data_IF_731790617456
#
_entry.id   IF_731790617456
#
_cell.length_a   1.000
_cell.length_b   1.000
_cell.length_c   1.000
_cell.angle_alpha   90.00
_cell.angle_beta   90.00
_cell.angle_gamma   90.00
#
_symmetry.space_group_name_H-M   'P 1'
#
loop_
_entity.id
_entity.type
_entity.pdbx_description
1 polymer ?
#
# COMPACT_ATOMS: atom_id res chain seq x y z
N UNK A 1 6.64 -15.17 40.23
CA UNK A 1 6.73 -13.66 39.38
C UNK A 1 6.26 -14.12 38.55
N UNK A 2 6.67 -14.62 37.14
CA UNK A 2 6.61 -14.62 35.69
C UNK A 2 4.95 -15.46 35.54
N UNK A 3 5.02 -16.57 36.33
CA UNK A 3 3.40 -17.12 35.80
C UNK A 3 2.48 -16.30 36.26
N UNK A 4 2.56 -15.70 37.61
CA UNK A 4 1.65 -14.68 37.92
C UNK A 4 1.35 -13.45 36.81
N UNK A 5 1.92 -12.80 36.36
CA UNK A 5 2.85 -11.77 35.09
C UNK A 5 1.82 -12.37 34.00
N UNK A 6 2.18 -13.57 33.78
CA UNK A 6 1.47 -14.45 31.89
C UNK A 6 -0.47 -14.51 32.44
N UNK A 7 -0.15 -14.95 33.77
CA UNK A 7 -1.91 -15.15 34.02
C UNK A 7 -2.69 -14.38 33.70
N UNK A 8 -2.12 -12.71 34.31
CA UNK A 8 -2.80 -11.39 34.67
C UNK A 8 -3.03 -10.66 32.92
N UNK A 9 -1.86 -10.82 31.93
CA UNK A 9 -1.83 -10.94 30.60
C UNK A 9 -2.62 -11.88 30.26
N UNK A 10 -2.55 -13.36 30.04
CA UNK A 10 -3.89 -13.65 29.94
C UNK A 10 -5.14 -13.28 30.08
N UNK A 11 -5.32 -12.88 31.12
CA UNK A 11 -6.75 -12.37 31.16
C UNK A 11 -6.88 -11.04 30.94
N UNK A 12 -6.11 -10.05 30.74
CA UNK A 12 -6.45 -9.24 30.07
C UNK A 12 -6.32 -9.15 28.34
N UNK A 13 -5.67 -10.46 27.40
CA UNK A 13 -5.98 -10.71 26.03
C UNK A 13 -7.20 -11.04 26.10
N UNK A 14 -7.82 -12.14 27.23
CA UNK A 14 -9.55 -12.54 27.54
C UNK A 14 -10.39 -11.44 27.30
N UNK A 15 -10.06 -9.90 28.20
CA UNK A 15 -11.13 -9.10 28.18
C UNK A 15 -10.84 -8.46 26.82
N UNK A 16 -9.59 -7.95 26.60
CA UNK A 16 -9.49 -7.07 25.03
C UNK A 16 -9.96 -7.73 23.93
N UNK A 17 -10.03 -9.05 23.84
CA UNK A 17 -10.62 -9.99 22.80
C UNK A 17 -12.45 -10.05 22.87
N UNK A 18 -12.91 -10.40 24.27
CA UNK A 18 -13.75 -9.91 24.41
C UNK A 18 -14.73 -8.31 24.14
N UNK A 19 -13.80 -7.53 24.21
CA UNK A 19 -14.71 -5.85 24.15
C UNK A 19 -14.57 -5.94 22.74
N UNK A 20 -13.36 -6.27 21.79
CA UNK A 20 -13.40 -6.38 20.77
C UNK A 20 -14.42 -7.06 19.81
N UNK A 21 -14.56 -8.19 20.23
CA UNK A 21 -16.13 -8.95 20.08
C UNK A 21 -17.59 -8.49 20.08
N UNK A 22 -17.56 -7.59 21.08
CA UNK A 22 -18.71 -6.74 21.59
C UNK A 22 -18.40 -5.48 20.41
N UNK A 23 -17.41 -4.84 20.52
CA UNK A 23 -17.50 -3.60 19.56
C UNK A 23 -17.70 -4.07 18.09
N UNK A 24 -17.26 -5.50 17.37
CA UNK A 24 -17.76 -5.29 15.76
C UNK A 24 -19.34 -5.61 16.21
N UNK A 25 -19.83 -6.37 17.30
CA UNK A 25 -21.28 -6.09 17.19
C UNK A 25 -22.02 -5.54 16.67
N UNK A 26 -21.41 -4.91 17.37
CA UNK A 26 -22.28 -3.34 18.15
C UNK A 26 -22.33 -2.35 16.87
N UNK A 27 -20.54 -2.38 15.75
CA UNK A 27 -20.70 -1.52 14.42
C UNK A 27 -21.52 -2.01 13.73
N UNK A 28 -21.45 -3.44 13.70
CA UNK A 28 -22.36 -4.10 12.53
C UNK A 28 -23.98 -3.96 12.71
N UNK A 29 -24.24 -3.96 13.95
CA UNK A 29 -25.70 -4.14 14.47
C UNK A 29 -26.23 -2.52 13.74
N UNK A 30 -25.09 -1.49 13.80
CA UNK A 30 -25.48 -0.07 13.17
C UNK A 30 -25.82 0.08 12.44
N UNK A 31 -24.85 -0.64 11.06
CA UNK A 31 -24.55 -0.75 10.03
C UNK A 31 -25.84 -1.20 9.49
N UNK A 32 -26.28 -2.87 10.14
CA UNK A 32 -27.64 -2.99 9.64
C UNK A 32 -29.00 -2.54 10.25
N UNK A 33 -29.00 -2.09 11.54
CA UNK A 33 -30.25 -0.73 11.06
C UNK A 33 -30.58 0.44 10.81
N UNK A 34 -29.20 1.54 10.11
CA UNK A 34 -29.45 2.22 8.91
C UNK A 34 -29.49 1.81 7.45
N UNK A 35 -29.29 0.38 7.16
CA UNK A 35 -29.81 0.13 6.02
C UNK A 35 -31.26 -0.50 6.15
N UNK A 36 -31.40 -1.21 6.81
CA UNK A 36 -33.13 -1.42 7.22
C UNK A 36 -33.94 -0.36 7.57
N UNK A 37 -33.63 1.30 7.93
CA UNK A 37 -34.44 1.86 8.15
C UNK A 37 -34.27 2.88 6.43
N UNK A 38 -33.27 2.69 5.68
CA UNK A 38 -32.94 3.36 4.30
C UNK A 38 -34.21 2.33 3.48
N UNK A 39 -34.02 1.20 3.07
CA UNK A 39 -34.89 0.21 3.04
C UNK A 39 -36.22 0.61 3.34
N UNK A 40 -36.93 1.05 4.27
CA UNK A 40 -37.92 1.07 4.67
C UNK A 40 -38.12 2.26 4.60
N UNK A 41 -37.92 3.35 4.47
CA UNK A 41 -37.75 4.54 3.73
C UNK A 41 -38.20 4.49 1.99
N UNK A 42 -37.10 3.91 1.26
CA UNK A 42 -38.03 3.80 0.12
C UNK A 42 -38.72 2.99 -0.32
N UNK A 43 -39.09 1.60 0.61
CA UNK A 43 -40.60 1.17 0.64
C UNK A 43 -41.80 1.90 0.61
N UNK A 44 -41.87 2.79 1.77
CA UNK A 44 -43.05 3.46 2.39
C UNK A 44 -43.22 4.96 1.02
N UNK A 45 -41.96 5.53 0.02
CA UNK A 45 -41.86 6.69 -0.67
C UNK A 45 -42.44 6.17 -1.78
N UNK A 46 -42.30 4.37 -2.24
CA UNK A 46 -42.68 3.33 -3.40
C UNK A 46 -44.36 3.46 -3.07
N UNK A 47 -44.78 3.44 -2.04
CA UNK A 47 -46.03 2.65 -1.27
C UNK A 47 -46.94 4.08 -1.51
N UNK A 48 -46.43 5.00 -1.40
CA UNK A 48 -47.04 6.29 -0.92
C UNK A 48 -47.05 7.49 -2.71
N UNK A 49 -46.25 6.63 -3.44
CA UNK A 49 -45.99 7.29 -5.17
C UNK A 49 -47.38 6.51 -5.81
N UNK A 50 -47.05 4.63 -5.41
CA UNK A 50 -48.10 3.98 -6.00
C UNK A 50 -49.66 4.26 -5.64
N UNK A 51 -50.30 4.92 -4.36
CA UNK A 51 -51.43 4.89 -3.92
C UNK A 51 -51.80 6.16 -4.65
N UNK A 52 -50.71 7.62 -4.84
CA UNK A 52 -50.93 8.43 -5.01
C UNK A 52 -51.20 8.33 -6.97
N UNK A 53 -50.81 7.31 -7.21
CA UNK A 53 -50.58 7.38 -9.02
C UNK A 53 -52.23 6.64 -9.03
N UNK A 54 -52.53 5.33 -8.42
CA UNK A 54 -53.98 4.86 -8.01
C UNK A 54 -54.85 5.81 -8.50
N UNK A 55 -55.05 6.79 -7.05
CA UNK A 55 -56.09 7.48 -7.20
C UNK A 55 -56.03 8.45 -8.19
N UNK A 56 -55.00 8.77 -8.73
CA UNK A 56 -54.82 9.66 -10.10
C UNK A 56 -55.58 8.79 -11.31
N UNK A 57 -55.64 8.08 -11.51
CA UNK A 57 -56.10 6.95 -12.21
C UNK A 57 -57.46 6.55 -11.81
N UNK A 58 -58.09 6.29 -10.80
CA UNK A 58 -59.43 5.96 -10.12
C UNK A 58 -60.57 7.08 -10.33
N UNK A 59 -59.48 8.34 -10.34
CA UNK A 59 -60.58 9.43 -9.99
C UNK A 59 -60.72 9.98 -11.76
N UNK A 60 -59.84 9.15 -12.93
CA UNK A 60 -59.78 9.22 -14.18
C UNK A 60 -60.81 8.56 -14.72
N UNK A 61 -60.61 7.52 -14.39
CA UNK A 61 -61.74 6.21 -14.43
C UNK A 61 -62.95 6.98 -14.10
N UNK A 62 -63.23 7.27 -13.10
CA UNK A 62 -64.65 7.81 -12.69
C UNK A 62 -65.67 9.41 -13.47
N UNK A 63 -64.14 9.89 -13.40
CA UNK A 63 -64.36 11.47 -14.78
C UNK A 63 -65.28 10.49 -16.33
N UNK A 64 -64.51 9.41 -16.59
CA UNK A 64 -64.64 8.52 -18.11
C UNK A 64 -66.16 7.61 -18.44
N UNK A 65 -66.30 7.36 -16.81
CA UNK A 65 -67.49 6.51 -16.84
C UNK A 65 -68.69 7.18 -16.70
N UNK A 66 -68.14 8.81 -15.82
CA UNK A 66 -69.52 9.48 -15.54
C UNK A 66 -69.69 9.81 -16.69
N UNK A 67 -68.92 10.41 -18.01
CA UNK A 67 -69.32 10.64 -19.04
C UNK A 67 -69.72 9.97 -20.20
N UNK A 68 -69.22 8.24 -20.19
CA UNK A 68 -70.22 7.76 -20.34
C UNK A 68 -71.74 7.04 -20.22
N UNK A 69 -72.24 7.59 -19.16
CA UNK A 69 -73.22 7.14 -18.40
C UNK A 69 -74.44 8.53 -18.90
N UNK A 70 -73.67 9.94 -19.06
CA UNK A 70 -74.32 10.48 -19.62
C UNK A 70 -74.80 10.37 -21.02
N UNK A 71 -73.72 10.35 -21.86
CA UNK A 71 -73.35 10.13 -23.39
C UNK A 71 -75.00 8.60 -23.26
N UNK A 72 -74.98 7.70 -22.78
CA UNK A 72 -75.97 6.80 -22.66
C UNK A 72 -77.62 7.21 -22.22
N UNK A 73 -77.56 7.87 -21.41
CA UNK A 73 -78.79 8.55 -21.39
C UNK A 73 -78.98 9.72 -22.32
N UNK A 74 -78.37 10.40 -23.12
CA UNK A 74 -78.70 11.20 -24.33
C UNK A 74 -79.16 10.54 -25.44
N UNK A 75 -78.49 9.11 -25.83
CA UNK A 75 -78.60 8.09 -26.41
C UNK A 75 -80.51 7.61 -26.35
N UNK A 76 -80.86 7.44 -25.11
CA UNK A 76 -81.59 6.82 -24.96
C UNK A 76 -82.86 7.62 -25.01
N UNK A 77 -82.58 9.20 -24.30
CA UNK A 77 -83.62 10.22 -24.96
C UNK A 77 -83.78 10.57 -26.08
N UNK A 78 -83.02 10.22 -26.60
CA UNK A 78 -82.91 11.01 -28.67
C UNK A 78 -83.93 9.11 -28.56
N UNK A 79 -83.85 8.29 -28.33
CA UNK A 79 -84.50 6.97 -28.84
C UNK A 79 -85.88 7.45 -28.19
N UNK A 80 -86.20 7.87 -27.56
CA UNK A 80 -87.43 8.38 -26.76
C UNK A 80 -88.45 8.99 -27.65
N UNK A 81 -87.82 10.33 -27.92
CA UNK A 81 -88.05 11.36 -28.62
C UNK A 81 -88.63 10.83 -30.09
N UNK A 82 -87.89 10.04 -30.64
CA UNK A 82 -88.13 9.92 -32.11
C UNK A 82 -88.96 8.28 -32.23
N UNK A 83 -89.45 7.73 -30.94
CA UNK A 83 -90.85 6.77 -30.60
C UNK A 83 -92.20 7.53 -30.40
N UNK A 84 -91.81 8.91 -29.91
CA UNK A 84 -92.79 9.27 -29.06
C UNK A 84 -93.04 10.62 -29.12
N UNK A 85 -92.30 11.59 -29.69
CA UNK A 85 -92.63 12.80 -30.25
C UNK A 85 -93.23 13.12 -31.04
N UNK A 86 -93.91 14.71 -31.83
CA UNK A 86 -94.62 14.68 -33.19
C UNK A 86 -92.89 15.13 -33.68
N UNK A 87 -93.06 15.70 -35.28
CA UNK A 87 -92.17 15.56 -35.80
C UNK A 87 -91.49 17.13 -35.31
N UNK A 88 -92.13 18.21 -34.74
CA UNK A 88 -91.39 19.22 -34.18
C UNK A 88 -90.74 18.77 -32.92
N UNK A 89 -91.42 18.28 -32.38
CA UNK A 89 -90.36 18.05 -31.27
C UNK A 89 -89.80 17.10 -31.14
N UNK A 90 -88.89 15.77 -32.05
CA UNK A 90 -88.59 14.98 -32.78
C UNK A 90 -87.14 16.41 -33.38
N UNK A 91 -87.86 17.10 -33.90
CA UNK A 91 -86.48 18.02 -34.71
C UNK A 91 -85.71 18.91 -33.08
N UNK A 92 -86.39 19.67 -32.55
CA UNK A 92 -86.48 20.40 -31.77
C UNK A 92 -85.46 19.53 -30.86
N UNK A 93 -85.73 18.16 -30.26
CA UNK A 93 -85.12 17.39 -29.50
C UNK A 93 -83.36 16.91 -29.69
N UNK A 94 -83.54 16.86 -31.30
CA UNK A 94 -82.49 16.39 -32.19
C UNK A 94 -81.60 16.98 -32.07
N UNK A 95 -82.23 18.58 -32.28
CA UNK A 95 -80.97 19.64 -31.90
C UNK A 95 -80.09 19.84 -30.77
N UNK A 96 -81.26 20.14 -29.83
CA UNK A 96 -80.83 20.19 -28.31
C UNK A 96 -79.38 18.64 -28.28
N UNK A 97 -79.97 17.68 -28.55
CA UNK A 97 -79.17 16.84 -28.19
C UNK A 97 -78.02 17.02 -28.99
N UNK A 98 -77.63 17.14 -30.17
CA UNK A 98 -76.74 17.43 -31.15
C UNK A 98 -75.65 18.27 -30.15
N UNK A 99 -76.26 19.48 -29.73
CA UNK A 99 -75.44 20.14 -29.25
C UNK A 99 -75.20 19.75 -28.09
N UNK A 100 -75.79 18.74 -27.51
CA UNK A 100 -74.92 18.68 -25.89
C UNK A 100 -74.15 17.46 -25.87
N UNK A 101 -74.29 16.62 -26.93
CA UNK A 101 -72.89 15.41 -27.70
C UNK A 101 -71.89 16.31 -28.22
N UNK A 102 -72.04 17.22 -28.34
CA UNK A 102 -70.89 17.98 -29.02
C UNK A 102 -69.90 19.16 -27.97
N UNK A 103 -70.43 19.34 -27.06
CA UNK A 103 -70.40 20.18 -25.33
C UNK A 103 -69.62 18.49 -24.82
N UNK A 104 -70.15 17.15 -24.98
CA UNK A 104 -69.24 16.37 -24.35
C UNK A 104 -68.61 15.63 -24.94
N UNK A 105 -68.19 15.69 -26.17
CA UNK A 105 -67.00 15.23 -26.82
C UNK A 105 -65.93 16.30 -26.86
N UNK A 106 -66.55 17.61 -26.73
CA UNK A 106 -64.97 18.74 -26.52
C UNK A 106 -64.87 18.86 -25.13
N UNK A 107 -65.55 18.02 -24.46
CA UNK A 107 -64.59 18.02 -22.34
C UNK A 107 -64.17 16.33 -22.57
N UNK A 108 -64.35 16.00 -23.05
CA UNK A 108 -63.21 14.36 -23.36
C UNK A 108 -61.90 14.74 -24.18
N UNK A 109 -62.46 15.78 -25.60
CA UNK A 109 -61.05 16.18 -26.50
C UNK A 109 -59.96 16.89 -25.19
N UNK A 110 -61.01 17.89 -24.62
CA UNK A 110 -60.06 18.80 -23.94
C UNK A 110 -59.40 18.31 -22.11
N UNK A 111 -60.25 16.74 -21.83
CA UNK A 111 -59.66 15.58 -20.95
C UNK A 111 -58.09 14.79 -21.67
N UNK A 112 -58.36 14.67 -23.30
CA UNK A 112 -57.24 14.03 -24.06
C UNK A 112 -56.02 14.77 -24.15
N UNK A 113 -56.52 16.02 -24.50
CA UNK A 113 -55.21 17.36 -24.30
C UNK A 113 -54.34 17.67 -22.91
N UNK A 114 -55.61 17.51 -22.03
CA UNK A 114 -54.88 17.87 -20.93
C UNK A 114 -53.75 16.47 -20.68
N UNK A 115 -52.50 16.95 -19.67
CA UNK A 115 -51.57 15.38 -19.51
C UNK A 115 -52.09 14.44 -18.55
N UNK A 116 -53.12 14.25 -18.20
CA UNK A 116 -53.72 12.94 -17.59
C UNK A 116 -53.96 12.04 -18.03
N UNK A 117 -53.87 11.59 -19.64
CA UNK A 117 -53.77 10.61 -20.01
C UNK A 117 -52.43 9.57 -20.70
N UNK A 118 -51.12 10.60 -20.07
CA UNK A 118 -49.65 9.60 -20.19
C UNK A 118 -49.73 8.77 -19.38
N UNK A 119 -49.08 7.59 -20.37
CA UNK A 119 -48.72 6.63 -20.05
C UNK A 119 -47.98 6.64 -18.72
N UNK A 120 -48.46 5.84 -17.40
CA UNK A 120 -47.94 6.77 -15.91
C UNK A 120 -47.06 5.14 -15.47
N UNK A 121 -45.84 5.08 -16.19
CA UNK A 121 -45.04 4.24 -15.52
C UNK A 121 -44.05 4.60 -14.34
N UNK A 122 -43.79 3.46 -13.46
CA UNK A 122 -43.16 3.51 -12.09
C UNK A 122 -41.39 3.25 -12.31
N UNK A 123 -40.31 3.92 -12.36
CA UNK A 123 -39.34 3.44 -12.29
C UNK A 123 -38.55 3.60 -10.84
N UNK A 124 -38.46 2.54 -10.43
CA UNK A 124 -37.17 2.57 -9.32
C UNK A 124 -36.01 2.51 -9.60
N UNK A 125 -34.98 3.50 -9.06
CA UNK A 125 -33.60 3.30 -9.39
C UNK A 125 -32.53 3.41 -8.02
N UNK A 126 -32.27 2.66 -7.96
CA UNK A 126 -31.63 2.02 -6.77
C UNK A 126 -29.93 2.82 -6.67
N UNK A 127 -29.64 4.05 -5.72
CA UNK A 127 -28.63 4.60 -5.89
C UNK A 127 -26.85 3.41 -5.84
N UNK A 128 -26.47 3.51 -6.91
CA UNK A 128 -25.25 3.13 -7.47
C UNK A 128 -23.94 3.17 -5.96
N UNK A 129 -24.64 4.30 -5.20
CA UNK A 129 -22.76 4.32 -3.92
C UNK A 129 -23.57 2.83 -2.97
N UNK A 130 -25.07 2.80 -2.86
CA UNK A 130 -25.45 1.58 -2.08
C UNK A 130 -24.71 -0.08 -2.79
N UNK A 131 -24.48 -0.10 -3.99
CA UNK A 131 -23.96 -1.53 -4.69
C UNK A 131 -22.33 -1.23 -4.61
N UNK A 132 -21.63 0.13 -4.32
CA UNK A 132 -20.73 0.48 -4.10
C UNK A 132 -20.06 -0.39 -2.92
N UNK A 133 -20.76 0.14 -1.60
CA UNK A 133 -20.67 -0.10 -0.40
C UNK A 133 -20.29 -2.00 -0.45
N UNK A 134 -21.21 -2.48 -1.36
CA UNK A 134 -20.89 -4.00 -1.38
C UNK A 134 -18.94 -4.07 -1.84
N UNK A 135 -19.05 -3.66 -3.04
CA UNK A 135 -17.65 -3.70 -3.50
C UNK A 135 -16.19 -2.99 -2.64
N UNK A 136 -16.50 -1.64 -1.88
CA UNK A 136 -15.59 -1.42 -1.06
C UNK A 136 -15.39 -1.98 0.22
N UNK A 137 -16.66 -2.78 0.85
CA UNK A 137 -16.13 -3.46 2.42
C UNK A 137 -15.48 -4.78 1.66
N UNK A 138 -14.09 -4.93 1.45
CA UNK A 138 -13.26 -5.99 1.83
C UNK A 138 -13.25 -6.40 2.98
N UNK A 139 -13.12 -6.24 4.06
CA UNK A 139 -13.27 -6.76 5.05
C UNK A 139 -13.70 -5.24 6.56
N UNK A 140 -14.08 -6.10 7.53
CA UNK A 140 -14.65 -5.43 8.88
C UNK A 140 -13.19 -4.74 9.46
N UNK A 141 -12.06 -5.16 9.36
CA UNK A 141 -11.16 -4.67 10.47
C UNK A 141 -9.63 -5.60 10.40
N UNK A 142 -8.81 -5.28 10.80
CA UNK A 142 -7.30 -6.42 10.82
C UNK A 142 -7.13 -6.60 12.07
N UNK A 143 -7.19 -8.11 12.37
CA UNK A 143 -6.37 -8.06 13.56
C UNK A 143 -5.11 -8.04 13.96
N UNK A 144 -4.33 -7.15 14.24
CA UNK A 144 -2.93 -7.17 14.44
C UNK A 144 -2.85 -7.35 16.00
N UNK A 145 -1.57 -8.54 15.94
CA UNK A 145 -0.80 -8.89 17.24
C UNK A 145 0.28 -7.89 17.72
N UNK A 146 0.44 -7.04 18.63
CA UNK A 146 1.39 -6.74 19.03
C UNK A 146 2.34 -7.27 20.85
N UNK A 147 3.42 -7.47 19.83
CA UNK A 147 4.49 -8.59 21.31
C UNK A 147 4.91 -7.13 21.71
N UNK A 148 4.43 -7.15 22.93
CA UNK A 148 5.62 -5.83 23.66
C UNK A 148 6.08 -7.00 24.54
N UNK A 149 7.37 -6.82 25.08
CA UNK A 149 8.05 -7.42 26.14
C UNK A 149 8.12 -7.27 27.35
N UNK A 150 8.04 -8.37 28.32
CA UNK A 150 7.28 -8.30 29.55
C UNK A 150 8.43 -7.69 30.23
N UNK A 151 8.19 -6.59 31.35
CA UNK A 151 8.83 -5.76 32.24
C UNK A 151 9.81 -6.68 32.98
N UNK A 152 9.50 -8.45 32.92
CA UNK A 152 10.08 -9.00 33.90
C UNK A 152 11.21 -9.48 33.34
N UNK A 153 12.60 -8.97 33.62
CA UNK A 153 13.92 -9.93 33.02
C UNK A 153 14.10 -10.78 33.52
N UNK A 154 14.68 -11.71 33.17
CA UNK A 154 15.08 -12.90 33.62
C UNK A 154 16.31 -13.48 33.06
N UNK A 155 17.61 -12.69 34.03
CA UNK A 155 19.05 -13.11 33.39
C UNK A 155 19.69 -14.07 32.80
N UNK A 156 19.65 -14.62 31.69
CA UNK A 156 20.76 -15.28 31.59
C UNK A 156 21.14 -15.08 30.03
N UNK A 157 22.38 -14.12 30.18
CA UNK A 157 23.08 -14.36 28.66
C UNK A 157 22.26 -14.41 27.60
N UNK A 158 22.85 -13.05 26.40
CA UNK A 158 22.60 -12.53 25.19
C UNK A 158 21.33 -12.17 24.54
N UNK A 159 21.19 -10.84 24.19
CA UNK A 159 20.57 -9.59 23.97
C UNK A 159 20.39 -10.13 22.43
N UNK A 160 19.53 -10.64 21.50
CA UNK A 160 18.89 -10.59 20.18
C UNK A 160 18.04 -9.47 20.27
N UNK A 161 18.64 -8.63 18.87
CA UNK A 161 17.74 -8.08 18.43
C UNK A 161 17.32 -8.12 17.39
N UNK A 162 16.93 -8.63 16.19
CA UNK A 162 16.27 -8.25 14.86
C UNK A 162 15.66 -6.91 14.61
N UNK A 163 15.84 -6.48 13.88
CA UNK A 163 15.35 -5.21 13.38
C UNK A 163 14.10 -5.13 13.38
N UNK A 164 13.27 -4.80 14.60
CA UNK A 164 12.53 -3.91 15.18
C UNK A 164 12.65 -2.45 14.83
N UNK A 165 11.90 -1.97 13.92
CA UNK A 165 11.92 -0.29 14.03
C UNK A 165 10.90 0.31 14.78
N UNK A 166 11.27 0.17 16.38
CA UNK A 166 10.53 1.65 16.85
C UNK A 166 10.88 2.75 17.07
N UNK A 167 9.87 3.67 16.19
CA UNK A 167 9.95 4.98 16.32
C UNK A 167 10.00 5.79 17.94
N UNK A 168 10.90 5.90 18.47
CA UNK A 168 10.84 7.09 19.46
C UNK A 168 12.28 7.62 19.41
N UNK A 169 11.81 9.16 18.93
CA UNK A 169 13.17 10.00 18.19
C UNK A 169 13.87 10.05 19.91
N UNK A 170 15.14 9.59 20.45
CA UNK A 170 16.16 9.64 20.77
C UNK A 170 16.99 10.37 20.48
N UNK A 171 17.24 11.69 21.48
CA UNK A 171 18.43 12.55 21.28
C UNK A 171 19.24 12.58 19.89
N UNK A 172 19.44 13.14 19.24
CA UNK A 172 20.58 13.42 18.12
C UNK A 172 21.95 12.97 18.96
N UNK A 173 22.65 11.69 18.63
CA UNK A 173 24.05 11.40 19.18
C UNK A 173 24.88 12.38 18.02
N UNK A 174 25.84 12.71 18.54
CA UNK A 174 27.23 13.88 17.85
C UNK A 174 27.64 12.70 17.40
N UNK A 175 27.83 12.83 16.32
CA UNK A 175 29.21 11.99 15.20
C UNK A 175 30.75 12.00 16.28
N UNK A 176 31.07 12.86 16.88
CA UNK A 176 32.27 13.07 17.57
C UNK A 176 32.42 12.14 18.11
N UNK A 177 32.12 11.55 19.27
CA UNK A 177 31.65 10.75 20.08
C UNK A 177 32.24 9.25 19.65
N UNK A 178 32.11 8.75 17.98
CA UNK A 178 31.86 7.36 17.24
C UNK A 178 33.04 6.98 17.41
N UNK A 179 33.23 5.62 17.72
CA UNK A 179 34.04 5.17 17.67
C UNK A 179 34.42 3.77 16.77
N UNK A 180 35.83 3.11 15.90
CA UNK A 180 35.25 1.79 15.88
C UNK A 180 36.32 1.01 15.90
N UNK A 181 36.14 -0.42 16.36
CA UNK A 181 37.61 -1.05 16.84
C UNK A 181 37.02 -2.10 15.91
N UNK A 182 38.28 -2.39 15.10
CA UNK A 182 37.94 -4.19 14.74
C UNK A 182 37.65 -4.97 15.40
N UNK A 183 36.93 -5.55 15.21
CA UNK A 183 36.34 -7.05 15.95
C UNK A 183 36.70 -8.01 15.13
N UNK A 184 36.84 -8.60 13.59
CA UNK A 184 37.07 -9.49 12.73
C UNK A 184 37.28 -9.07 11.81
N UNK A 185 38.28 -9.95 10.84
CA UNK A 185 38.73 -9.92 9.81
C UNK A 185 38.19 -11.64 8.63
N UNK A 186 37.58 -11.71 8.27
CA UNK A 186 36.26 -12.49 7.60
C UNK A 186 36.91 -12.66 6.58
N UNK A 187 37.32 -13.88 5.87
CA UNK A 187 37.17 -14.18 4.40
C UNK A 187 36.16 -14.80 3.84
N UNK A 188 35.68 -14.11 2.62
CA UNK A 188 34.00 -14.75 2.01
C UNK A 188 34.89 -16.50 1.29
N UNK A 189 34.32 -17.49 2.36
CA UNK A 189 34.11 -18.92 1.49
C UNK A 189 34.71 -18.65 -0.22
N UNK A 190 35.68 -18.99 -0.83
CA UNK A 190 35.81 -18.74 -2.38
C UNK A 190 35.65 -19.83 -3.07
N UNK A 191 35.07 -19.47 -4.19
CA UNK A 191 34.11 -20.16 -4.90
C UNK A 191 35.27 -20.81 -6.44
N UNK A 192 34.99 -21.54 -7.32
CA UNK A 192 35.67 -21.76 -8.10
C UNK A 192 36.39 -21.12 -9.01
N UNK A 193 35.99 -19.86 -9.01
CA UNK A 193 36.45 -18.90 -9.63
C UNK A 193 36.67 -17.65 -8.24
N UNK A 194 37.55 -16.16 -9.08
CA UNK A 194 37.58 -15.12 -7.90
C UNK A 194 36.61 -14.33 -7.68
N UNK A 195 36.30 -14.56 -6.19
CA UNK A 195 34.80 -13.65 -5.66
C UNK A 195 35.14 -12.03 -5.93
N UNK A 196 33.79 -11.89 -6.30
CA UNK A 196 33.49 -10.48 -6.92
C UNK A 196 31.86 -9.87 -5.80
N UNK A 197 32.81 -9.64 -4.83
CA UNK A 197 31.15 -9.31 -3.76
C UNK A 197 30.85 -7.47 -4.35
N UNK A 198 29.55 -7.61 -4.55
CA UNK A 198 29.14 -6.35 -4.88
C UNK A 198 27.82 -5.65 -3.96
N UNK A 199 27.52 -6.72 -3.41
CA UNK A 199 26.25 -6.06 -2.50
C UNK A 199 26.44 -6.98 -1.08
N UNK A 200 25.77 -6.77 0.13
CA UNK A 200 25.48 -7.78 1.46
C UNK A 200 24.32 -7.33 2.03
N UNK A 201 23.96 -7.92 2.87
CA UNK A 201 22.88 -7.84 4.00
C UNK A 201 22.84 -8.39 4.68
N UNK A 202 22.08 -8.67 6.21
CA UNK A 202 22.46 -8.56 7.11
C UNK A 202 21.09 -9.82 8.22
N UNK A 203 20.94 -11.04 8.32
CA UNK A 203 19.74 -11.46 8.70
C UNK A 203 19.29 -11.11 9.93
N UNK A 204 18.15 -11.13 10.71
CA UNK A 204 17.74 -11.07 11.98
C UNK A 204 18.51 -11.78 12.72
N UNK A 205 18.69 -13.45 12.38
CA UNK A 205 19.47 -14.00 13.55
C UNK A 205 21.12 -13.60 13.32
N UNK A 206 22.09 -12.55 12.45
CA UNK A 206 23.26 -12.18 12.55
C UNK A 206 23.76 -13.06 11.17
N UNK A 207 23.07 -14.03 10.38
CA UNK A 207 23.93 -14.47 9.30
C UNK A 207 24.27 -13.39 8.48
N UNK A 208 24.98 -13.43 7.32
CA UNK A 208 25.11 -12.44 6.78
C UNK A 208 25.55 -13.01 5.42
N UNK A 209 24.42 -12.22 4.03
CA UNK A 209 24.09 -12.95 2.77
C UNK A 209 25.14 -11.78 1.91
N UNK A 210 26.14 -12.21 0.62
CA UNK A 210 26.64 -11.40 -0.31
C UNK A 210 26.06 -12.18 -1.87
N UNK A 211 26.02 -10.86 -2.40
CA UNK A 211 25.96 -11.40 -3.76
C UNK A 211 27.17 -11.54 -4.60
N UNK A 212 27.56 -12.47 -5.04
CA UNK A 212 28.65 -12.72 -5.67
C UNK A 212 28.32 -13.11 -6.99
N UNK A 213 28.76 -11.84 -8.01
CA UNK A 213 28.51 -11.32 -9.17
C UNK A 213 28.77 -11.98 -10.27
N UNK A 214 30.26 -11.37 -10.65
CA UNK A 214 30.76 -11.67 -11.70
C UNK A 214 31.06 -12.85 -12.90
N UNK A 215 31.71 -13.88 -11.33
CA UNK A 215 32.36 -14.68 -11.85
C UNK A 215 31.83 -15.88 -10.86
N UNK A 216 31.68 -16.14 -9.93
CA UNK A 216 30.20 -17.35 -9.65
C UNK A 216 29.49 -17.35 -9.57
N UNK A 217 28.41 -15.97 -9.79
CA UNK A 217 27.01 -15.90 -10.16
C UNK A 217 26.17 -16.49 -9.12
N UNK A 218 26.30 -15.90 -8.34
CA UNK A 218 25.85 -17.22 -6.79
C UNK A 218 25.48 -16.03 -5.53
N UNK A 219 24.32 -16.58 -4.16
CA UNK A 219 24.42 -15.79 -3.33
C UNK A 219 25.10 -16.28 -2.04
N UNK A 220 25.92 -15.88 -1.33
CA UNK A 220 26.29 -16.69 -0.16
C UNK A 220 26.12 -16.07 1.13
N UNK A 221 25.52 -17.04 1.78
CA UNK A 221 25.08 -16.74 2.98
C UNK A 221 26.64 -17.35 3.87
N UNK A 222 26.52 -16.93 4.62
CA UNK A 222 27.50 -16.85 5.70
C UNK A 222 27.29 -16.76 7.60
N UNK A 223 27.86 -17.55 8.10
CA UNK A 223 27.70 -17.64 10.19
C UNK A 223 28.47 -15.91 10.24
N UNK A 224 27.69 -15.41 11.32
CA UNK A 224 28.58 -14.39 12.03
C UNK A 224 30.50 -14.74 12.22
N UNK A 225 30.68 -15.37 12.18
CA UNK A 225 32.09 -15.77 12.59
C UNK A 225 32.52 -16.20 10.88
N UNK A 226 31.87 -16.00 9.80
CA UNK A 226 32.33 -16.51 8.67
C UNK A 226 32.07 -18.10 7.85
N UNK A 227 31.94 -18.33 8.60
CA UNK A 227 31.42 -20.17 8.45
C UNK A 227 30.57 -20.20 7.34
N UNK A 228 30.81 -20.99 5.59
CA UNK A 228 29.64 -21.00 5.07
C UNK A 228 28.47 -21.69 5.50
N UNK A 229 27.25 -21.05 5.39
CA UNK A 229 25.70 -21.80 5.71
C UNK A 229 25.44 -22.47 4.02
N UNK A 230 25.02 -21.37 3.31
CA UNK A 230 24.29 -21.61 2.83
C UNK A 230 24.73 -21.34 0.91
N UNK A 231 24.84 -21.86 0.06
CA UNK A 231 24.75 -20.93 -1.49
C UNK A 231 23.72 -21.30 -2.38
N UNK A 232 23.53 -19.95 -3.07
CA UNK A 232 22.28 -20.44 -4.04
C UNK A 232 22.76 -19.60 -5.53
N UNK A 233 22.72 -20.49 -6.09
CA UNK A 233 23.40 -20.34 -7.64
C UNK A 233 22.10 -19.94 -8.50
N UNK A 234 22.90 -18.87 -9.02
CA UNK A 234 22.35 -17.67 -9.80
C UNK A 234 21.98 -17.83 -11.73
N UNK A 235 23.31 -18.56 -12.06
CA UNK A 235 24.05 -18.38 -13.29
C UNK A 235 22.89 -18.81 -14.35
N UNK A 236 22.51 -18.17 -15.35
CA UNK A 236 23.39 -17.04 -15.70
C UNK A 236 23.49 -15.52 -15.48
N UNK A 237 22.71 -15.46 -14.55
CA UNK A 237 22.31 -14.03 -13.80
C UNK A 237 23.79 -13.58 -13.01
N UNK A 238 23.16 -12.20 -13.12
CA UNK A 238 24.46 -11.10 -12.57
C UNK A 238 23.43 -10.86 -11.18
N UNK A 239 23.83 -10.99 -10.08
CA UNK A 239 23.17 -10.92 -8.66
C UNK A 239 24.09 -9.13 -8.52
N UNK A 240 23.72 -8.18 -7.87
CA UNK A 240 24.56 -7.09 -7.68
C UNK A 240 24.67 -6.47 -6.35
N UNK A 241 22.95 -6.46 -5.71
CA UNK A 241 23.14 -6.09 -4.38
C UNK A 241 21.79 -6.59 -3.96
N UNK A 242 21.74 -7.28 -2.62
CA UNK A 242 20.90 -7.83 -1.60
C UNK A 242 20.21 -7.50 -0.21
N UNK A 243 18.65 -7.70 -0.10
CA UNK A 243 18.47 -7.35 1.11
C UNK A 243 17.68 -8.69 1.68
N UNK A 244 17.86 -8.32 2.88
CA UNK A 244 16.60 -9.69 3.64
C UNK A 244 15.32 -8.99 3.78
N UNK A 245 13.81 -9.69 3.60
CA UNK A 245 12.89 -9.52 4.07
C UNK A 245 12.51 -9.89 4.88
N UNK A 246 12.96 -11.32 5.31
CA UNK A 246 12.79 -11.69 6.59
C UNK A 246 13.64 -13.00 7.24
N UNK A 247 13.45 -14.19 7.60
CA UNK A 247 14.62 -15.02 8.04
C UNK A 247 14.19 -16.04 7.26
N UNK A 248 13.70 -15.63 5.79
CA UNK A 248 13.67 -17.14 4.84
C UNK A 248 13.86 -16.63 3.60
N UNK A 249 13.36 -15.24 3.23
CA UNK A 249 13.08 -14.46 1.73
C UNK A 249 14.24 -13.11 1.86
N UNK A 250 14.35 -13.14 0.43
CA UNK A 250 15.60 -11.98 0.46
C UNK A 250 15.12 -11.64 -1.15
N UNK A 251 15.49 -10.31 -1.08
CA UNK A 251 14.92 -9.60 -2.58
C UNK A 251 17.03 -9.36 -2.90
N UNK A 252 17.26 -10.11 -4.50
CA UNK A 252 18.41 -9.55 -5.22
C UNK A 252 18.09 -8.80 -6.42
N UNK A 253 18.63 -7.69 -6.61
CA UNK A 253 18.85 -7.11 -7.75
C UNK A 253 19.68 -7.74 -9.14
N UNK A 254 19.28 -8.09 -10.03
CA UNK A 254 20.02 -8.73 -11.48
C UNK A 254 20.59 -7.63 -12.02
N UNK A 255 21.46 -7.27 -12.26
CA UNK A 255 22.13 -5.85 -13.11
C UNK A 255 22.06 -6.80 -14.49
N UNK A 256 22.19 -5.56 -15.49
CA UNK A 256 21.28 -5.63 -16.92
C UNK A 256 20.47 -6.41 -17.89
N UNK A 257 19.63 -7.68 -16.82
CA UNK A 257 18.52 -7.98 -16.78
C UNK A 257 17.04 -6.76 -16.22
N UNK A 258 17.79 -6.20 -16.09
CA UNK A 258 16.42 -4.73 -15.11
C UNK A 258 15.42 -5.62 -14.38
N UNK A 259 16.19 -6.58 -13.12
CA UNK A 259 14.75 -6.99 -12.43
C UNK A 259 15.37 -7.55 -11.18
N UNK A 260 14.16 -7.45 -10.15
CA UNK A 260 14.76 -7.86 -8.62
C UNK A 260 13.65 -9.30 -8.70
N UNK A 261 14.54 -9.85 -8.30
CA UNK A 261 13.77 -11.56 -7.61
C UNK A 261 14.13 -11.70 -6.08
N UNK A 262 12.87 -11.97 -5.58
CA UNK A 262 12.23 -12.25 -4.45
C UNK A 262 12.61 -14.40 -4.41
N UNK A 263 13.30 -14.62 -3.72
CA UNK A 263 14.15 -15.69 -3.55
C UNK A 263 13.65 -16.66 -1.88
N UNK A 264 13.19 -17.52 -2.30
CA UNK A 264 13.14 -18.37 -0.62
C UNK A 264 14.58 -19.29 -0.50
N UNK A 265 15.21 -18.46 0.81
CA UNK A 265 16.42 -19.01 0.96
C UNK A 265 16.55 -20.35 1.37
N UNK A 266 15.82 -21.47 1.77
CA UNK A 266 15.69 -22.67 2.25
C UNK A 266 15.72 -23.59 1.32
N UNK A 267 14.18 -23.22 0.27
CA UNK A 267 14.19 -24.36 -1.19
C UNK A 267 15.10 -23.63 -1.98
N UNK A 268 15.77 -22.28 -2.30
CA UNK A 268 16.55 -21.89 -3.14
C UNK A 268 16.13 -21.41 -4.61
N UNK A 269 14.41 -21.28 -4.45
CA UNK A 269 13.96 -21.04 -5.41
C UNK A 269 13.22 -19.57 -5.65
N UNK A 270 12.85 -19.39 -6.75
CA UNK A 270 12.28 -17.95 -6.74
C UNK A 270 10.74 -18.24 -6.64
N UNK A 271 10.36 -17.01 -5.91
CA UNK A 271 9.00 -17.08 -5.31
C UNK A 271 8.40 -15.75 -6.65
N UNK A 272 9.36 -14.84 -6.99
CA UNK A 272 8.58 -13.33 -7.55
C UNK A 272 9.48 -13.08 -8.19
N UNK A 273 9.17 -12.78 -9.60
CA UNK A 273 10.47 -11.94 -10.17
C UNK A 273 9.49 -10.34 -10.84
N UNK A 274 10.56 -9.34 -10.40
CA UNK A 274 9.53 -8.10 -10.83
C UNK A 274 10.52 -7.15 -11.85
N UNK A 275 9.99 -6.67 -13.13
CA UNK A 275 10.52 -5.99 -14.11
C UNK A 275 10.92 -4.35 -13.69
N UNK A 276 11.98 -4.28 -13.52
CA UNK A 276 12.37 -2.49 -13.16
C UNK A 276 12.84 -1.93 -14.31
N UNK A 277 13.78 -0.64 -14.16
CA UNK A 277 14.54 0.18 -14.78
C UNK A 277 16.27 -0.27 -14.08
N UNK A 278 17.20 -0.17 -14.33
CA UNK A 278 18.58 -0.16 -14.51
C UNK A 278 18.73 0.37 -13.07
N UNK A 279 18.72 -0.23 -11.71
CA UNK A 279 18.80 -0.49 -10.79
C UNK A 279 20.04 -1.47 -10.11
N UNK A 280 20.93 -0.88 -8.84
CA UNK A 280 22.07 -1.81 -8.33
C UNK A 280 21.72 -1.72 -6.96
N UNK A 281 21.50 -0.52 -6.41
CA UNK A 281 20.96 -0.88 -5.12
C UNK A 281 19.59 -0.96 -4.32
N UNK A 282 19.53 -1.50 -3.39
CA UNK A 282 18.09 -2.21 -2.96
C UNK A 282 18.19 -2.35 -1.43
N UNK A 283 17.32 -2.01 -0.97
CA UNK A 283 16.61 -2.31 0.71
C UNK A 283 15.32 -2.30 0.96
N UNK A 284 15.49 -3.16 2.19
CA UNK A 284 13.96 -3.90 2.65
C UNK A 284 13.54 -2.60 3.92
N UNK A 285 12.08 -2.60 3.77
CA UNK A 285 12.02 -1.88 4.86
C UNK A 285 10.58 -1.77 5.22
N UNK A 286 9.85 -2.11 6.37
CA UNK A 286 8.50 -2.36 6.56
C UNK A 286 7.39 -2.81 5.90
N UNK A 287 7.81 -3.81 5.15
CA UNK A 287 6.55 -4.64 3.54
C UNK A 287 7.10 -4.00 2.47
N UNK A 288 8.22 -2.88 2.33
CA UNK A 288 8.11 -2.38 0.96
C UNK A 288 9.82 -2.34 0.64
N UNK A 289 10.12 -2.89 -0.58
CA UNK A 289 10.81 -2.63 -1.07
C UNK A 289 11.47 -1.80 -1.95
N UNK A 290 12.60 -0.99 -1.49
CA UNK A 290 13.06 0.33 -2.17
C UNK A 290 14.23 0.61 -2.93
N UNK A 291 14.56 0.86 -3.90
CA UNK A 291 15.36 1.02 -5.03
C UNK A 291 15.72 2.00 -5.69
N UNK A 292 17.27 2.92 -6.27
CA UNK A 292 17.28 3.78 -7.19
C UNK A 292 17.58 2.88 -8.31
N UNK A 293 16.28 3.66 -9.05
CA UNK A 293 16.05 3.79 -10.28
C UNK A 293 16.47 4.35 -11.69
N UNK A 294 17.92 4.33 -12.19
CA UNK A 294 18.56 5.56 -13.35
C UNK A 294 17.80 6.46 -14.08
N UNK A 295 17.94 7.69 -13.96
CA UNK A 295 16.98 8.74 -14.39
C UNK A 295 15.28 8.98 -14.14
N UNK A 296 15.04 7.60 -13.21
CA UNK A 296 13.89 8.35 -12.76
C UNK A 296 13.66 8.82 -11.58
N UNK A 297 14.57 8.15 -9.97
CA UNK A 297 14.54 8.69 -8.85
C UNK A 297 14.47 6.97 -7.76
N UNK A 298 14.02 7.23 -6.56
CA UNK A 298 13.56 6.24 -5.69
C UNK A 298 12.57 5.48 -6.12
N UNK A 299 12.27 3.97 -6.16
CA UNK A 299 11.21 3.71 -6.44
C UNK A 299 10.98 2.55 -5.80
N UNK A 300 9.45 2.31 -5.18
CA UNK A 300 9.43 1.26 -4.18
C UNK A 300 8.36 0.16 -4.58
N UNK A 301 8.56 -1.33 -4.23
CA UNK A 301 7.60 -2.24 -4.44
C UNK A 301 6.53 -2.11 -3.24
N UNK A 302 5.20 -2.64 -3.14
CA UNK A 302 4.80 -2.71 -1.56
C UNK A 302 4.34 -4.20 -1.81
N UNK A 303 4.99 -5.09 -0.98
CA UNK A 303 5.09 -6.70 -1.24
C UNK A 303 3.50 -7.32 -0.98
N UNK A 304 2.34 -6.73 -0.46
CA UNK A 304 1.74 -7.20 -0.50
C UNK A 304 0.34 -7.35 -1.77
N UNK A 305 1.08 -6.39 -3.13
CA UNK A 305 0.39 -6.62 -4.21
C UNK A 305 1.81 -6.76 -5.18
N UNK A 306 2.74 -6.54 -5.14
CA UNK A 306 3.62 -5.83 -5.71
C UNK A 306 3.55 -4.71 -6.73
N UNK A 307 3.12 -3.68 -6.38
CA UNK A 307 2.52 -2.85 -6.68
C UNK A 307 4.07 -1.83 -6.87
N UNK A 308 4.38 -1.39 -7.80
CA UNK A 308 5.22 -0.18 -8.00
C UNK A 308 4.90 1.02 -7.96
N UNK A 309 5.82 1.76 -7.62
CA UNK A 309 5.64 3.24 -7.73
C UNK A 309 6.76 4.22 -7.23
N UNK A 310 6.54 4.97 -8.05
CA UNK A 310 7.66 6.17 -8.14
C UNK A 310 7.71 6.87 -7.04
N UNK A 311 8.76 7.04 -5.99
CA UNK A 311 8.47 7.72 -3.90
C UNK A 311 9.48 8.89 -4.26
N UNK A 312 10.07 9.04 -5.18
CA UNK A 312 11.01 10.42 -5.67
C UNK A 312 11.42 10.60 -6.95
N UNK A 313 11.06 11.30 -7.51
CA UNK A 313 11.54 11.84 -9.20
C UNK A 313 12.95 12.45 -8.98
N UNK A 314 13.87 11.69 -9.29
CA UNK A 314 15.28 12.17 -9.48
C UNK A 314 16.12 11.97 -10.33
N UNK A 315 16.18 12.57 -11.48
CA UNK A 315 16.41 12.58 -13.05
C UNK A 315 17.99 12.89 -12.91
N UNK A 316 18.73 13.05 -11.91
CA UNK A 316 20.26 13.62 -11.49
C UNK A 316 20.65 12.34 -10.85
N UNK A 317 20.25 11.18 -11.34
CA UNK A 317 20.76 9.97 -10.93
C UNK A 317 21.30 9.55 -12.47
N UNK A 318 22.53 10.04 -13.05
CA UNK A 318 23.00 9.84 -13.99
C UNK A 318 23.64 8.58 -14.16
N UNK A 319 24.16 7.43 -12.84
CA UNK A 319 25.13 6.55 -12.75
C UNK A 319 24.28 5.00 -12.57
N UNK A 320 24.94 4.30 -12.91
CA UNK A 320 24.07 2.87 -12.72
C UNK A 320 24.88 2.32 -11.03
N UNK A 321 25.40 3.20 -10.44
CA UNK A 321 25.48 2.77 -9.31
C UNK A 321 25.33 3.85 -7.81
N UNK A 322 24.17 3.44 -7.60
CA UNK A 322 23.31 4.32 -6.62
C UNK A 322 22.80 3.24 -5.61
N UNK A 323 23.32 3.54 -4.54
CA UNK A 323 22.43 2.68 -3.01
C UNK A 323 22.19 3.49 -2.12
N UNK A 324 21.03 2.70 -1.73
CA UNK A 324 20.15 3.01 -0.94
C UNK A 324 19.75 2.51 0.59
N UNK A 325 19.09 3.21 1.22
CA UNK A 325 19.24 2.56 2.49
C UNK A 325 17.96 3.85 3.57
N UNK A 326 17.47 2.62 4.68
CA UNK A 326 16.63 3.89 5.18
C UNK A 326 16.23 3.41 6.16
N UNK A 327 15.89 4.61 7.08
CA UNK A 327 15.80 5.07 8.93
C UNK A 327 14.44 5.89 9.04
N UNK A 328 13.66 4.82 10.19
CA UNK A 328 12.20 5.32 10.75
C UNK A 328 11.73 5.93 9.30
N UNK A 329 11.54 7.36 9.51
CA UNK A 329 10.87 8.44 8.27
C UNK A 329 11.63 8.41 7.05
N UNK A 330 13.19 8.12 6.94
CA UNK A 330 14.10 8.81 6.33
C UNK A 330 14.62 7.81 5.32
N UNK A 331 14.77 8.09 4.33
CA UNK A 331 15.15 7.39 2.85
C UNK A 331 16.95 7.77 2.96
N UNK A 332 17.31 7.32 2.90
CA UNK A 332 19.10 8.31 2.26
C UNK A 332 19.77 7.01 1.03
N UNK A 333 19.85 7.85 -0.02
CA UNK A 333 20.50 7.13 -0.93
C UNK A 333 22.05 8.03 -1.94
N UNK A 334 22.54 7.32 -2.28
CA UNK A 334 23.82 8.19 -2.80
C UNK A 334 23.71 8.15 -4.62
N UNK A 335 23.94 9.23 -5.51
CA UNK A 335 23.99 9.90 -6.56
C UNK A 335 24.99 10.03 -7.20
N UNK A 336 25.77 10.07 -8.39
CA UNK A 336 26.63 10.41 -9.20
C UNK A 336 27.97 9.78 -8.49
N UNK A 337 28.07 8.94 -7.60
CA UNK A 337 29.36 8.19 -7.15
C UNK A 337 29.83 9.60 -5.68
N UNK A 338 29.83 10.73 -5.65
CA UNK A 338 30.11 11.63 -4.34
C UNK A 338 29.09 12.43 -4.29
N UNK A 339 27.77 11.99 -3.60
CA UNK A 339 26.08 12.94 -3.07
C UNK A 339 25.67 11.44 -2.51
N UNK A 340 25.26 12.53 -1.41
CA UNK A 340 24.86 11.37 -0.54
C UNK A 340 23.38 12.51 -0.03
N UNK A 341 22.01 12.00 -0.43
CA UNK A 341 20.74 12.63 -0.49
C UNK A 341 19.75 12.03 0.79
N UNK A 342 18.92 12.30 1.72
CA UNK A 342 17.72 12.60 3.03
C UNK A 342 17.01 12.99 1.87
N UNK A 343 15.45 11.62 1.91
CA UNK A 343 14.32 12.39 1.89
C UNK A 343 13.53 11.55 2.88
N UNK A 344 12.14 12.38 3.07
CA UNK A 344 11.60 11.66 4.07
C UNK A 344 10.77 10.68 2.88
N UNK A 345 9.69 9.76 3.33
CA UNK A 345 9.44 8.23 2.90
C UNK A 345 7.71 9.11 2.32
N UNK A 346 7.45 10.11 2.42
CA UNK A 346 6.66 10.71 1.52
C UNK A 346 7.13 11.63 0.55
N UNK A 347 8.42 11.77 0.13
CA UNK A 347 9.77 11.52 -0.75
C UNK A 347 9.82 13.65 -0.87
N UNK A 348 9.39 13.89 0.15
CA UNK A 348 10.41 15.45 0.75
C UNK A 348 11.62 15.68 1.09
N UNK A 349 12.52 16.18 0.08
CA UNK A 349 13.67 16.46 0.79
C UNK A 349 13.99 16.29 1.85
N UNK A 350 14.95 16.47 2.74
CA UNK A 350 15.13 16.72 4.23
C UNK A 350 16.90 17.53 4.02
N UNK A 351 17.72 16.86 3.01
CA UNK A 351 19.22 17.64 3.34
C UNK A 351 19.86 16.77 1.89
N UNK A 352 21.12 17.43 1.45
CA UNK A 352 21.87 17.25 0.62
C UNK A 352 23.21 17.19 0.91
N UNK A 353 24.21 16.31 1.38
CA UNK A 353 25.75 16.23 1.51
C UNK A 353 26.29 15.63 -0.25
N UNK A 354 27.70 16.79 0.00
CA UNK A 354 28.21 16.63 -1.37
C UNK A 354 29.68 17.42 -0.38
N UNK A 355 30.65 16.45 -0.90
CA UNK A 355 31.88 16.78 -0.66
C UNK A 355 32.74 15.99 -1.81
N UNK A 356 33.27 15.94 -2.55
CA UNK A 356 33.73 15.54 -3.51
C UNK A 356 35.60 14.53 -3.17
N UNK A 357 35.87 15.63 -2.20
CA UNK A 357 37.06 15.60 -1.16
C UNK A 357 36.98 14.43 -0.44
N UNK A 358 36.02 14.25 -0.15
CA UNK A 358 36.16 12.96 1.29
C UNK A 358 35.02 12.00 0.65
N UNK A 359 34.11 12.36 -0.22
CA UNK A 359 33.38 11.07 -0.10
C UNK A 359 33.36 11.10 -1.92
N UNK A 360 34.22 10.00 -2.48
CA UNK A 360 34.16 9.79 -4.27
C UNK A 360 34.34 8.24 -4.51
N UNK A 361 33.41 8.17 -6.00
CA UNK A 361 32.95 6.59 -5.93
C UNK A 361 32.25 6.07 -4.65
N UNK A 362 31.25 6.42 -4.46
CA UNK A 362 30.67 5.70 -3.29
C UNK A 362 29.79 4.22 -3.68
N UNK A 363 30.25 3.20 -3.02
CA UNK A 363 29.68 1.89 -3.26
C UNK A 363 29.07 1.20 -1.73
N UNK A 364 28.40 2.12 -1.13
CA UNK A 364 27.60 1.33 -0.44
C UNK A 364 27.16 2.55 0.76
N UNK A 365 26.00 2.02 1.64
CA UNK A 365 25.61 3.04 2.50
C UNK A 365 24.80 2.57 3.81
N UNK A 366 24.48 2.46 4.71
CA UNK A 366 24.13 2.35 5.67
C UNK A 366 23.73 3.15 6.97
N UNK A 367 22.99 3.31 7.88
CA UNK A 367 22.26 4.20 8.30
C UNK A 367 22.18 3.29 10.06
N UNK A 368 22.48 4.62 10.71
CA UNK A 368 21.95 3.88 12.10
C UNK A 368 20.88 3.91 12.61
N UNK A 369 20.42 3.63 14.13
CA UNK A 369 19.08 4.09 14.53
C UNK A 369 18.56 5.56 15.17
N UNK A 370 20.10 6.35 15.27
CA UNK A 370 20.09 7.73 15.44
C UNK A 370 19.96 8.70 13.99
N UNK A 371 19.54 7.97 13.21
CA UNK A 371 20.11 8.50 11.37
C UNK A 371 21.20 9.07 11.42
N UNK A 372 22.44 8.71 11.94
CA UNK A 372 23.81 8.77 11.59
C UNK A 372 24.43 8.00 10.64
N UNK A 373 24.57 8.55 9.21
CA UNK A 373 24.60 7.94 7.84
C UNK A 373 26.08 7.68 7.70
N UNK A 374 26.29 6.52 7.34
CA UNK A 374 28.13 5.76 6.94
C UNK A 374 27.61 5.41 5.62
N UNK A 375 29.10 5.84 5.36
CA UNK A 375 29.54 5.80 3.57
C UNK A 375 30.31 5.71 3.54
N UNK A 376 30.79 4.85 2.39
CA UNK A 376 31.69 3.97 2.15
C UNK A 376 32.38 4.46 0.68
N UNK A 377 33.35 5.43 0.63
CA UNK A 377 33.92 6.30 -0.30
C UNK A 377 34.64 5.08 -0.67
N UNK A 378 34.78 4.38 -1.97
CA UNK A 378 35.53 3.63 -2.95
C UNK A 378 37.08 4.10 -3.31
N UNK A 379 37.03 5.18 -3.73
CA UNK A 379 38.05 5.66 -4.48
C UNK A 379 39.01 6.29 -3.19
N UNK A 380 38.37 6.84 -2.13
CA UNK A 380 39.07 7.32 -1.18
C UNK A 380 39.79 6.12 0.07
N UNK A 381 39.41 5.12 -0.05
CA UNK A 381 39.54 4.01 0.49
C UNK A 381 38.80 4.52 2.28
N UNK A 382 37.96 4.86 2.43
CA UNK A 382 37.58 5.63 3.57
C UNK A 382 36.00 5.47 3.87
N UNK A 383 35.38 5.08 5.36
CA UNK A 383 34.34 5.54 5.56
C UNK A 383 34.17 6.62 6.53
N UNK A 384 33.09 7.16 5.79
CA UNK A 384 32.55 8.49 6.22
C UNK A 384 31.51 8.84 7.01
N UNK A 385 31.35 9.16 8.44
CA UNK A 385 30.04 9.78 9.39
C UNK A 385 29.64 11.16 8.80
N UNK A 386 28.20 10.85 8.34
CA UNK A 386 27.44 12.56 8.23
C UNK A 386 26.46 12.20 9.25
N UNK A 387 25.55 12.78 9.70
CA UNK A 387 25.30 13.57 10.71
C UNK A 387 23.95 13.57 10.18
N UNK A 388 22.71 13.63 11.34
CA UNK A 388 21.41 13.03 10.85
C UNK A 388 20.49 14.21 10.41
N UNK A 389 21.04 15.21 10.73
CA UNK A 389 20.70 16.40 9.52
C UNK A 389 21.32 17.07 8.43
N UNK A 390 23.05 16.27 8.24
CA UNK A 390 23.55 16.53 7.20
C UNK A 390 24.86 17.53 6.73
N UNK A 391 24.75 18.00 7.99
CA UNK A 391 25.14 19.39 8.11
C UNK A 391 26.65 19.04 8.61
N UNK A 392 26.92 17.95 9.36
CA UNK A 392 28.38 17.57 10.03
C UNK A 392 28.59 16.39 9.51
N UNK A 393 30.53 16.06 8.79
CA UNK A 393 31.03 14.76 8.58
C UNK A 393 31.94 14.93 9.02
N UNK A 394 32.28 13.80 8.90
CA UNK A 394 34.10 13.58 9.61
C UNK A 394 34.29 11.74 8.89
N UNK A 395 35.57 11.70 8.83
CA UNK A 395 36.30 9.96 8.67
C UNK A 395 36.58 9.43 9.80
N UNK A 396 35.81 8.17 9.69
CA UNK A 396 35.63 7.23 10.59
C UNK A 396 36.47 6.20 10.50
N UNK A 397 37.25 5.90 9.38
CA UNK A 397 38.07 5.10 9.03
C UNK A 397 38.71 5.22 7.79
N UNK A 398 40.00 5.13 7.26
CA UNK A 398 40.55 4.71 6.68
C UNK A 398 41.81 3.76 5.60
N UNK A 399 42.40 3.93 4.79
CA UNK A 399 43.31 2.88 4.54
C UNK A 399 44.40 2.90 5.32
N UNK A 400 44.24 3.26 6.18
CA UNK A 400 45.67 3.06 7.85
C UNK A 400 45.17 1.61 8.36
N UNK A 401 43.63 1.95 8.54
CA UNK A 401 43.17 0.87 9.06
C UNK A 401 42.90 -0.34 8.43
N UNK A 402 43.28 -0.91 7.08
CA UNK A 402 43.69 -1.76 6.77
C UNK A 402 41.87 -2.03 5.80
N UNK A 403 41.57 -1.15 5.72
CA UNK A 403 40.73 -1.27 4.91
C UNK A 403 40.95 -0.46 3.48
N UNK A 404 40.65 -1.42 2.71
CA UNK A 404 40.95 -1.38 0.98
C UNK A 404 39.93 -1.72 -0.32
N UNK A 405 39.60 -0.88 -1.69
CA UNK A 405 38.46 -1.31 -2.86
C UNK A 405 37.39 -1.57 -1.71
N UNK A 406 36.23 -1.16 -1.00
CA UNK A 406 35.56 -0.89 -0.05
C UNK A 406 34.08 -1.37 -1.34
N UNK A 407 33.03 -2.16 -1.00
CA UNK A 407 32.27 -2.30 -2.13
C UNK A 407 30.73 -2.38 -1.43
N UNK A 408 30.77 -2.87 -0.20
CA UNK A 408 29.73 -3.02 0.62
C UNK A 408 29.66 -2.43 2.18
N UNK A 409 28.63 -1.50 2.75
CA UNK A 409 28.79 -1.47 4.51
C UNK A 409 27.32 -1.74 4.85
N UNK A 410 27.27 -2.16 5.91
CA UNK A 410 26.03 -2.77 6.76
C UNK A 410 26.43 -2.61 8.16
N UNK A 411 25.45 -1.49 8.68
CA UNK A 411 25.18 -1.51 10.28
C UNK A 411 24.01 -2.81 10.86
N UNK A 412 24.49 -3.77 11.55
CA UNK A 412 23.94 -4.62 12.40
C UNK A 412 24.00 -4.79 14.04
N UNK A 413 22.96 -3.77 14.60
CA UNK A 413 23.20 -3.50 15.79
C UNK A 413 24.49 -2.46 15.91
N UNK A 414 25.52 -2.74 16.79
CA UNK A 414 26.60 -1.95 16.61
C UNK A 414 27.61 -2.04 16.10
N UNK A 415 27.39 -3.78 15.26
CA UNK A 415 28.29 -4.04 14.12
C UNK A 415 28.18 -3.51 12.86
N UNK A 416 29.38 -2.87 12.84
CA UNK A 416 29.54 -2.33 11.12
C UNK A 416 30.55 -3.44 10.20
N UNK A 417 30.01 -3.92 9.38
CA UNK A 417 30.37 -4.89 8.64
C UNK A 417 30.88 -4.11 7.05
N UNK A 418 32.03 -4.12 6.90
CA UNK A 418 32.49 -3.67 5.51
C UNK A 418 33.13 -4.58 4.71
N UNK A 419 32.37 -4.57 3.46
CA UNK A 419 33.01 -5.79 2.49
C UNK A 419 34.07 -5.20 1.34
N UNK A 420 34.92 -5.57 1.17
CA UNK A 420 35.58 -5.04 0.14
C UNK A 420 35.23 -6.35 -1.36
N UNK A 421 35.45 -5.30 -2.40
CA UNK A 421 35.41 -6.34 -3.72
C UNK A 421 35.67 -7.77 -4.04
N UNK A 422 37.06 -8.26 -2.99
CA UNK A 422 37.60 -9.80 -3.17
C UNK A 422 37.31 -10.76 -2.27
N UNK A 423 35.90 -10.12 -1.20
CA UNK A 423 35.37 -10.78 -0.49
C UNK A 423 36.18 -11.09 1.27
N UNK A 424 36.94 -10.07 1.34
CA UNK A 424 37.53 -9.77 2.59
C UNK A 424 35.65 -8.68 3.65
N UNK A 425 36.00 -9.47 4.32
CA UNK A 425 34.56 -8.61 5.64
C UNK A 425 35.66 -7.96 6.90
N UNK A 426 35.47 -6.58 6.74
CA UNK A 426 36.21 -6.02 8.53
C UNK A 426 35.01 -5.85 9.03
N UNK A 427 35.01 -6.13 10.14
CA UNK A 427 34.17 -6.22 11.52
C UNK A 427 34.37 -5.23 12.40
N UNK A 428 33.75 -4.32 12.63
CA UNK A 428 34.28 -3.20 13.73
C UNK A 428 32.71 -2.96 14.85
N UNK A 429 33.25 -2.89 15.85
CA UNK A 429 32.41 -2.68 16.92
C UNK A 429 32.35 -1.16 17.27
N UNK A 430 30.78 -0.42 16.96
CA UNK A 430 30.60 1.25 17.18
C UNK A 430 30.89 1.28 18.25
N UNK A 431 30.86 2.18 19.11
CA UNK A 431 31.09 2.71 20.05
C UNK A 431 31.01 4.36 20.46
#
# INVERSE_FOLDING_TARGET
MVVKDRKANLDEIKQQHLKSLNDIKDKRRKVNSRLDELEKNIIDDLNSTETQLKLKIETLLDKLSTKLTTIELLKTNLMSVKQHGSDLQAFIGSKMLEKDVTDELKCIQNLLEDDGFSQLGMKCQIDDKVTDILSKITAFGTITIENSQSPIVIGVGHEMQAQIFTAVPTRSRSIDGITASLIGDIKVPAGPLNTCITGSSVFPDGRIIFADCYHNKRLIIVQSDGSLDSEIPLSPLLPFDVTCIDDKLIAVTICYDNKIQIIDTKTKQVTETISIGTSRGITYRQGQILFCEKGKGITEIQLSNYKVCTLVEDSTIKTDFSYITASGENIYYTTNGSIVKCYSIRGDKRWEYKDESIIMGIKGIAVDQHGIVYVNSNKNNCVVLISADGENSRTLLTAKDGIKNLYGIRLYTNKLNIVNFTGRIFQFNIA
#
